data_IF_471810238925
#
_entry.id   IF_471810238925
#
_cell.length_a   1.000
_cell.length_b   1.000
_cell.length_c   1.000
_cell.angle_alpha   90.00
_cell.angle_beta   90.00
_cell.angle_gamma   90.00
#
_symmetry.space_group_name_H-M   'P 1'
#
loop_
_entity.id
_entity.type
_entity.pdbx_description
1 polymer ?
#
# COMPACT_ATOMS: atom_id res chain seq x y z
N UNK A 1 -21.09 4.75 7.72
CA UNK A 1 -20.52 5.31 7.82
C UNK A 1 -18.76 5.30 7.89
N UNK A 2 -17.88 5.22 7.44
CA UNK A 2 -16.14 4.82 7.22
C UNK A 2 -16.22 5.02 9.49
N UNK A 3 -15.12 4.25 9.38
CA UNK A 3 -14.70 3.97 10.55
C UNK A 3 -13.65 5.30 11.25
N UNK A 4 -14.37 5.74 12.20
CA UNK A 4 -13.12 6.91 12.66
C UNK A 4 -12.23 6.97 13.56
N UNK A 5 -11.15 6.62 13.88
CA UNK A 5 -10.28 6.05 14.82
C UNK A 5 -9.19 7.27 15.23
N UNK A 6 -8.79 7.03 16.33
CA UNK A 6 -7.85 8.53 16.92
C UNK A 6 -6.65 8.33 16.76
N UNK A 7 -6.21 9.19 15.49
CA UNK A 7 -4.65 9.27 15.26
C UNK A 7 -4.06 10.21 16.53
N UNK A 8 -3.37 9.81 17.46
CA UNK A 8 -2.54 10.79 18.32
C UNK A 8 -1.65 11.87 17.80
N UNK A 9 -0.90 11.34 16.80
CA UNK A 9 0.05 12.20 15.60
C UNK A 9 -0.46 12.95 14.57
N UNK A 10 -2.11 13.38 14.22
CA UNK A 10 -2.50 14.35 13.60
C UNK A 10 -2.88 15.42 14.05
N UNK A 11 -3.10 16.89 13.49
CA UNK A 11 -3.28 17.76 14.22
C UNK A 11 -5.31 17.43 14.58
N UNK A 12 -5.99 16.78 13.62
CA UNK A 12 -7.09 16.63 13.83
C UNK A 12 -6.98 15.32 14.37
N UNK A 13 -7.74 14.77 15.74
CA UNK A 13 -7.21 13.57 16.44
C UNK A 13 -8.34 12.71 16.32
N UNK A 14 -9.34 12.97 15.50
CA UNK A 14 -10.50 11.72 15.30
C UNK A 14 -10.91 11.87 13.38
N UNK A 15 -10.90 11.31 12.98
CA UNK A 15 -10.73 11.08 11.50
C UNK A 15 -10.97 9.35 10.89
N UNK A 16 -11.35 9.58 9.69
CA UNK A 16 -11.58 7.91 8.55
C UNK A 16 -9.91 8.38 8.84
N UNK A 17 -9.64 6.82 7.88
CA UNK A 17 -8.11 6.18 7.78
C UNK A 17 -8.13 5.66 6.48
N UNK A 18 -7.84 6.33 4.73
CA UNK A 18 -7.57 5.73 3.61
C UNK A 18 -6.15 5.28 3.66
N UNK A 19 -5.97 4.11 3.27
CA UNK A 19 -5.15 3.93 2.49
C UNK A 19 -4.87 4.13 1.16
N UNK A 20 -4.04 4.36 0.26
CA UNK A 20 -3.96 4.87 -1.10
C UNK A 20 -2.75 3.89 -1.76
N UNK A 21 -2.86 4.25 -3.04
CA UNK A 21 -1.50 4.02 -3.75
C UNK A 21 -1.39 4.85 -4.97
N UNK A 22 -0.58 5.30 -5.18
CA UNK A 22 -0.09 6.11 -6.07
C UNK A 22 1.05 6.04 -7.27
N UNK A 23 0.66 6.62 -8.68
CA UNK A 23 1.82 6.44 -9.65
C UNK A 23 2.93 7.82 -8.79
N UNK A 24 4.32 7.46 -8.77
CA UNK A 24 5.18 7.82 -8.52
C UNK A 24 5.55 8.89 -9.12
N UNK A 25 5.60 8.79 -10.38
CA UNK A 25 6.09 9.22 -12.17
C UNK A 25 5.46 10.72 -11.82
N UNK A 26 3.87 9.98 -12.22
CA UNK A 26 2.81 11.02 -12.55
C UNK A 26 2.22 11.82 -11.78
N UNK A 27 2.30 11.30 -10.56
CA UNK A 27 1.53 11.94 -8.80
C UNK A 27 0.12 11.79 -9.22
N UNK A 28 -0.19 10.65 -9.93
CA UNK A 28 -1.75 10.50 -10.36
C UNK A 28 -2.22 9.31 -8.83
N UNK A 29 -3.06 10.00 -8.36
CA UNK A 29 -3.73 9.11 -7.33
C UNK A 29 -4.38 7.58 -8.14
N UNK A 30 -3.89 6.36 -8.35
CA UNK A 30 -4.90 5.04 -8.89
C UNK A 30 -5.65 4.73 -7.84
N UNK A 31 -5.27 4.41 -6.63
CA UNK A 31 -6.58 3.61 -5.87
C UNK A 31 -6.73 4.25 -4.71
N UNK A 32 -7.93 3.92 -3.50
CA UNK A 32 -8.34 3.81 -2.50
C UNK A 32 -8.62 2.79 -2.18
N UNK A 33 -8.29 2.83 -0.96
CA UNK A 33 -8.97 1.14 0.33
C UNK A 33 -9.35 1.90 1.49
N UNK A 34 -10.81 1.77 1.86
CA UNK A 34 -11.18 2.56 3.20
C UNK A 34 -10.88 1.57 4.49
N UNK A 35 -10.20 2.09 5.08
CA UNK A 35 -10.07 1.43 6.44
C UNK A 35 -11.23 1.36 7.57
N UNK A 36 -12.21 0.30 7.76
CA UNK A 36 -13.25 0.05 8.16
C UNK A 36 -12.96 -0.56 9.57
N UNK A 37 -14.04 -0.45 10.46
CA UNK A 37 -13.65 -1.27 11.59
C UNK A 37 -13.35 -3.10 11.40
N UNK A 38 -12.66 -3.29 13.08
CA UNK A 38 -11.81 -4.19 12.62
C UNK A 38 -12.69 -5.81 12.03
N UNK A 39 -14.39 -5.71 12.53
CA UNK A 39 -15.32 -6.74 11.84
C UNK A 39 -15.63 -6.63 10.60
N UNK A 40 -15.17 -5.95 9.82
CA UNK A 40 -15.51 -5.27 8.74
C UNK A 40 -14.06 -5.97 7.88
N UNK A 41 -13.41 -5.12 8.23
CA UNK A 41 -11.79 -5.56 7.88
C UNK A 41 -11.41 -7.06 7.99
N UNK A 42 -12.03 -7.78 8.82
CA UNK A 42 -11.77 -9.18 8.66
C UNK A 42 -12.16 -10.04 7.65
N UNK A 43 -13.52 -9.34 7.15
CA UNK A 43 -13.68 -10.01 5.87
C UNK A 43 -13.04 -9.65 4.85
N UNK A 44 -12.40 -9.00 4.67
CA UNK A 44 -12.02 -8.04 3.19
C UNK A 44 -10.96 -9.21 2.55
N UNK A 45 -11.06 -9.06 1.12
CA UNK A 45 -10.08 -10.44 0.47
C UNK A 45 -8.94 -10.49 1.43
N UNK A 46 -8.07 -11.29 1.17
CA UNK A 46 -6.75 -11.80 1.52
C UNK A 46 -6.57 -11.32 2.99
N UNK A 47 -7.13 -10.78 3.87
CA UNK A 47 -7.35 -10.72 5.52
C UNK A 47 -6.81 -11.93 6.54
N UNK A 48 -7.60 -12.92 5.79
CA UNK A 48 -7.32 -14.44 6.72
C UNK A 48 -6.02 -14.75 6.25
N UNK A 49 -5.37 -14.59 4.86
CA UNK A 49 -4.35 -15.38 4.78
C UNK A 49 -2.58 -14.39 4.94
N UNK A 50 -2.83 -13.42 5.02
CA UNK A 50 -1.91 -12.17 5.47
C UNK A 50 -2.23 -11.17 6.08
N UNK A 51 -3.29 -11.05 6.98
CA UNK A 51 -3.40 -9.76 7.95
C UNK A 51 -4.07 -8.73 7.05
N UNK A 52 -4.38 -7.25 7.81
CA UNK A 52 -4.95 -6.55 7.24
C UNK A 52 -3.83 -5.49 6.37
N UNK A 53 -2.72 -5.46 6.77
CA UNK A 53 -2.06 -4.32 5.77
C UNK A 53 -1.60 -4.95 4.70
N UNK A 54 -0.72 -6.47 4.86
CA UNK A 54 -0.63 -7.01 3.44
C UNK A 54 -1.96 -7.25 2.90
N UNK A 55 -2.98 -7.34 3.12
CA UNK A 55 -4.44 -7.55 2.27
C UNK A 55 -4.32 -6.10 1.70
N UNK A 56 -4.77 -4.96 2.43
CA UNK A 56 -4.76 -3.95 1.82
C UNK A 56 -3.83 -3.46 0.72
N UNK A 57 -2.25 -4.27 0.35
CA UNK A 57 -1.33 -3.41 -0.60
C UNK A 57 -1.65 -4.49 -1.54
N UNK A 58 -1.95 -5.67 -1.32
CA UNK A 58 -2.66 -6.20 -2.07
C UNK A 58 -3.68 -5.76 -3.02
N UNK A 59 -5.03 -5.40 -2.31
CA UNK A 59 -5.66 -5.06 -3.35
C UNK A 59 -5.59 -3.91 -3.67
N UNK A 60 -4.65 -2.78 -3.01
CA UNK A 60 -4.75 -2.09 -4.05
C UNK A 60 -3.85 -2.00 -5.26
N UNK A 61 -2.86 -3.12 -4.78
CA UNK A 61 -2.23 -3.10 -6.48
C UNK A 61 -2.57 -3.98 -7.14
N UNK A 62 -3.93 -4.89 -7.11
CA UNK A 62 -4.91 -6.06 -8.00
C UNK A 62 -4.21 -5.21 -9.47
N UNK A 63 -4.61 -4.12 -10.07
CA UNK A 63 -4.89 -4.04 -11.46
C UNK A 63 -3.03 -3.55 -12.16
N UNK A 64 -2.22 -3.71 -11.07
CA UNK A 64 -0.61 -3.62 -11.34
C UNK A 64 0.01 -5.61 -11.54
N UNK A 65 -1.20 -6.48 -10.86
CA UNK A 65 0.13 -7.64 -11.10
C UNK A 65 0.12 -8.23 -12.47
N UNK A 66 1.32 -8.77 -12.60
CA UNK A 66 2.09 -9.47 -13.69
C UNK A 66 2.64 -8.32 -14.17
N UNK A 67 2.51 -6.95 -13.85
CA UNK A 67 3.25 -5.80 -14.44
C UNK A 67 4.77 -5.44 -14.50
N UNK A 68 5.17 -6.30 -13.52
CA UNK A 68 6.50 -6.26 -12.94
C UNK A 68 6.57 -4.89 -12.25
N UNK A 69 6.24 -4.15 -11.69
CA UNK A 69 6.07 -2.71 -11.10
C UNK A 69 6.64 -2.68 -9.86
N UNK A 70 6.83 -1.61 -9.23
CA UNK A 70 7.84 -1.49 -7.92
C UNK A 70 7.00 -1.06 -6.97
N UNK A 71 7.36 -1.45 -5.89
CA UNK A 71 5.80 -1.05 -4.72
C UNK A 71 6.36 -0.29 -3.89
N UNK A 72 6.88 0.45 -3.79
CA UNK A 72 6.73 1.50 -2.34
C UNK A 72 6.27 1.85 -1.21
N UNK A 73 6.13 0.54 0.05
CA UNK A 73 5.26 1.17 0.63
C UNK A 73 5.45 1.67 1.98
N UNK A 74 4.97 2.61 2.69
CA UNK A 74 5.43 3.16 4.11
C UNK A 74 6.15 2.32 4.86
N UNK A 75 6.65 2.46 5.91
CA UNK A 75 7.55 1.49 7.04
C UNK A 75 6.16 0.85 7.30
N UNK A 76 5.10 1.21 7.63
CA UNK A 76 4.17 0.31 8.58
C UNK A 76 3.43 -0.93 7.46
N UNK A 77 3.51 -1.07 6.37
CA UNK A 77 3.50 -1.95 5.68
C UNK A 77 3.99 -2.72 4.40
N UNK A 78 5.57 -3.02 4.89
CA UNK A 78 6.84 -3.09 4.30
C UNK A 78 7.33 -4.33 5.45
N UNK A 79 6.38 -5.12 5.30
CA UNK A 79 6.31 -6.05 6.10
C UNK A 79 6.81 -7.78 4.94
N UNK A 80 8.04 -8.71 5.62
CA UNK A 80 7.82 -9.96 4.74
C UNK A 80 7.30 -10.63 4.01
N UNK A 81 5.99 -10.81 4.96
CA UNK A 81 4.49 -11.28 3.86
C UNK A 81 3.90 -10.47 3.06
N UNK A 82 4.17 -9.06 2.85
CA UNK A 82 3.76 -7.90 1.68
C UNK A 82 4.83 -8.49 0.62
N UNK A 83 5.99 -8.83 1.50
CA UNK A 83 6.88 -8.59 0.32
C UNK A 83 6.74 -10.26 -0.79
N UNK A 84 6.68 -11.62 0.39
CA UNK A 84 6.32 -12.55 -0.31
C UNK A 84 5.13 -12.38 -1.30
N UNK A 85 4.13 -11.64 -0.63
CA UNK A 85 2.51 -11.89 -1.32
C UNK A 85 2.50 -10.84 -2.88
N UNK A 86 3.50 -10.09 -2.57
CA UNK A 86 3.65 -8.94 -3.88
C UNK A 86 4.52 -10.22 -5.15
N UNK A 87 5.83 -10.85 -4.63
CA UNK A 87 6.47 -11.26 -5.61
C UNK A 87 5.62 -12.87 -6.18
N UNK A 88 4.95 -13.45 -5.46
CA UNK A 88 3.99 -14.35 -5.63
C UNK A 88 3.29 -13.55 -7.15
N UNK A 89 2.82 -12.54 -7.46
CA UNK A 89 1.91 -11.44 -8.65
C UNK A 89 2.81 -10.84 -9.30
N UNK A 90 3.79 -11.24 -9.38
CA UNK A 90 4.66 -10.62 -10.50
C UNK A 90 5.15 -8.87 -9.89
N UNK A 91 5.07 -8.36 -8.59
CA UNK A 91 5.46 -7.45 -7.97
C UNK A 91 6.93 -7.25 -7.67
N UNK A 92 7.45 -6.39 -7.35
CA UNK A 92 8.75 -6.01 -6.67
C UNK A 92 8.41 -5.05 -5.71
N UNK A 93 9.01 -5.42 -4.09
CA UNK A 93 8.39 -4.32 -2.81
C UNK A 93 9.87 -3.98 -2.80
N UNK A 94 10.23 -2.35 -3.30
CA UNK A 94 11.55 -1.80 -2.08
C UNK A 94 11.35 -1.34 -1.25
N UNK A 95 12.33 -1.50 0.02
CA UNK A 95 12.15 -1.10 1.55
C UNK A 95 13.20 0.07 1.40
N UNK A 96 12.20 0.94 1.24
CA UNK A 96 13.31 2.33 1.18
C UNK A 96 13.14 3.37 2.56
N UNK A 97 13.70 3.47 3.68
CA UNK A 97 13.74 4.73 4.05
C UNK A 97 13.83 5.62 3.46
N UNK A 98 13.27 6.68 3.74
CA UNK A 98 12.84 8.00 2.60
C UNK A 98 13.94 8.65 2.33
N UNK A 99 15.10 9.19 1.83
CA UNK A 99 15.60 9.73 1.06
C UNK A 99 16.52 8.98 -0.03
N UNK A 100 16.24 9.79 -1.14
CA UNK A 100 16.80 9.64 -2.16
C UNK A 100 17.31 8.38 -2.66
N UNK A 101 16.93 7.21 -3.18
CA UNK A 101 17.57 5.76 -4.13
C UNK A 101 17.69 6.22 -5.49
N UNK A 102 18.72 6.32 -6.00
CA UNK A 102 18.88 6.30 -7.24
C UNK A 102 18.29 5.38 -8.29
N UNK A 103 17.17 5.60 -9.22
CA UNK A 103 16.46 4.21 -9.14
C UNK A 103 17.39 4.04 -10.77
N UNK A 104 17.69 2.35 -10.46
CA UNK A 104 18.47 1.72 -11.59
C UNK A 104 18.41 0.60 -11.18
N UNK A 105 17.22 -0.05 -11.61
CA UNK A 105 16.75 -1.32 -11.43
C UNK A 105 15.63 -1.73 -12.74
N UNK A 106 15.89 -2.87 -13.28
CA UNK A 106 15.30 -3.58 -13.82
C UNK A 106 14.91 -3.17 -15.26
N UNK A 107 15.40 -3.59 -16.72
CA UNK A 107 15.67 -2.47 -18.38
C UNK A 107 13.85 -2.83 -18.62
N UNK A 108 13.19 -2.22 -17.97
CA UNK A 108 11.58 -1.89 -19.03
C UNK A 108 11.09 -1.52 -18.04
N UNK A 109 10.89 0.36 -18.21
CA UNK A 109 10.20 0.97 -17.53
C UNK A 109 9.16 0.67 -16.85
N UNK A 110 9.80 0.54 -15.11
CA UNK A 110 9.04 0.19 -14.26
C UNK A 110 8.41 1.64 -13.71
N UNK A 111 7.00 2.06 -13.85
CA UNK A 111 6.06 2.29 -12.91
C UNK A 111 6.22 2.19 -11.52
N UNK A 112 7.09 3.10 -10.78
CA UNK A 112 7.09 3.32 -8.87
C UNK A 112 5.12 3.65 -8.42
N UNK A 113 5.59 2.74 -7.74
CA UNK A 113 4.34 2.86 -6.70
C UNK A 113 4.09 3.40 -5.05
N UNK A 114 3.77 4.44 -4.98
CA UNK A 114 3.86 4.64 -3.59
C UNK A 114 2.37 4.55 -2.88
N UNK A 115 2.92 4.36 -1.58
CA UNK A 115 1.86 4.37 -0.56
C UNK A 115 1.64 5.31 0.12
N UNK A 116 0.51 5.66 0.34
CA UNK A 116 0.48 6.91 1.09
C UNK A 116 -0.37 6.58 2.23
N UNK A 117 -0.69 7.40 3.55
CA UNK A 117 -1.67 7.37 4.42
C UNK A 117 -2.39 9.04 4.24
N UNK A 118 -3.50 8.80 3.19
CA UNK A 118 -3.85 10.08 3.08
C UNK A 118 -5.72 10.60 4.36
N UNK A 119 -5.45 11.93 4.86
CA UNK A 119 -6.17 12.10 5.56
C UNK A 119 -6.97 12.93 4.84
#
# INVERSE_FOLDING_TARGET
>A
MPHVTKIKRKSEGVRGELNTVACATNKILLKIDIVEKAAHQHKTLFHSEYGARASSVIRLCEDCFGSCHTVLPYSAFSSVKTLLALKTRGLCLLHGHGENLPLKMCGKLGTTVHFSESS
#
